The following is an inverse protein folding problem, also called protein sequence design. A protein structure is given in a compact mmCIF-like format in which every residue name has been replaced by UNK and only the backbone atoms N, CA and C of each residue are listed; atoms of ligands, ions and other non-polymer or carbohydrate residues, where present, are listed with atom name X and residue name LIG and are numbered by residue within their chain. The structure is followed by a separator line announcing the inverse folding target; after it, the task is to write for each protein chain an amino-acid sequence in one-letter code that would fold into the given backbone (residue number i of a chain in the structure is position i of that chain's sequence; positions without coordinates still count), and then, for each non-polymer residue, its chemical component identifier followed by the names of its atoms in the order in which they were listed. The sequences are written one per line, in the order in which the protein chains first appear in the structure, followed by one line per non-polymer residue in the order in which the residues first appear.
data_IF_792532025928
#
_entry.id   IF_792532025928
#
_cell.length_a   1.000
_cell.length_b   1.000
_cell.length_c   1.000
_cell.angle_alpha   90.00
_cell.angle_beta   90.00
_cell.angle_gamma   90.00
#
_symmetry.space_group_name_H-M   'P 1'
#
loop_
_entity.id
_entity.type
_entity.pdbx_description
1 polymer ?
#
# COMPACT_ATOMS: atom_id res chain seq x y z
N UNK A 1 -4.44 -5.84 5.06
CA UNK A 1 -3.14 -4.86 5.65
C UNK A 1 -2.13 -4.50 4.61
N UNK A 2 -1.90 -4.79 3.75
CA UNK A 2 -0.40 -4.06 3.21
C UNK A 2 -0.44 -2.49 2.94
N UNK A 3 -2.05 -2.23 2.89
CA UNK A 3 -2.16 -1.05 3.15
C UNK A 3 -1.15 0.16 4.04
N UNK A 4 -1.37 -0.62 4.97
CA UNK A 4 -0.33 0.16 6.57
C UNK A 4 1.27 0.29 6.17
N UNK A 5 1.80 -0.26 4.95
CA UNK A 5 3.22 -0.24 4.64
C UNK A 5 3.45 0.72 3.85
N UNK A 6 2.42 1.64 3.14
CA UNK A 6 2.48 2.94 2.24
C UNK A 6 2.94 3.94 2.91
N UNK A 7 2.69 4.49 4.51
CA UNK A 7 3.16 5.23 5.28
C UNK A 7 4.57 4.96 5.54
N UNK A 8 4.48 3.54 6.22
CA UNK A 8 5.97 2.95 5.74
C UNK A 8 7.23 3.54 5.01
N UNK A 9 7.18 2.96 4.15
CA UNK A 9 7.57 2.96 2.87
C UNK A 9 7.85 4.60 2.54
N UNK A 10 6.75 5.68 2.61
CA UNK A 10 7.00 7.17 2.59
C UNK A 10 8.11 7.13 3.41
N UNK A 11 7.88 7.05 4.67
CA UNK A 11 8.18 7.34 5.73
C UNK A 11 10.04 7.32 5.86
N UNK A 12 10.33 6.01 5.20
CA UNK A 12 11.55 5.04 5.36
C UNK A 12 12.51 5.70 3.90
N UNK A 13 11.79 5.94 3.11
CA UNK A 13 12.29 6.79 1.54
C UNK A 13 12.50 8.60 1.77
N UNK A 14 12.16 8.82 2.74
CA UNK A 14 11.96 10.27 3.45
C UNK A 14 13.81 10.42 4.37
N UNK A 15 13.34 9.29 5.51
CA UNK A 15 14.40 9.43 6.36
C UNK A 15 16.23 9.25 6.01
N UNK A 16 16.52 8.50 5.26
CA UNK A 16 17.93 8.68 4.76
C UNK A 16 17.93 9.82 3.72
N UNK A 17 17.06 10.62 3.24
CA UNK A 17 17.07 11.69 2.07
C UNK A 17 17.06 13.13 3.22
N UNK A 18 16.56 13.51 4.08
CA UNK A 18 16.55 14.40 4.68
C UNK A 18 17.85 15.05 5.48
N UNK A 19 18.91 13.52 5.68
CA UNK A 19 19.81 13.61 5.99
C UNK A 19 20.73 13.57 5.30
N UNK A 20 20.94 13.98 4.14
CA UNK A 20 22.35 14.17 3.36
C UNK A 20 21.77 15.72 2.63
N UNK A 21 22.93 16.57 2.75
CA UNK A 21 22.88 18.20 2.18
C UNK A 21 22.62 18.57 0.99
N UNK A 22 22.84 17.40 0.16
CA UNK A 22 22.46 17.66 -1.40
C UNK A 22 22.09 16.66 -2.08
N UNK A 23 20.98 15.77 -2.17
CA UNK A 23 20.55 14.78 -2.32
C UNK A 23 20.71 14.81 -4.39
N UNK A 24 21.44 14.54 -4.69
CA UNK A 24 21.53 14.18 -5.96
C UNK A 24 22.19 12.03 -6.22
N UNK A 25 21.08 11.93 -6.22
CA UNK A 25 20.56 10.27 -6.58
C UNK A 25 20.87 10.25 -8.05
N UNK A 26 22.12 9.22 -8.50
CA UNK A 26 22.90 8.49 -9.47
C UNK A 26 22.59 10.14 -10.44
N UNK A 27 22.63 11.17 -9.80
CA UNK A 27 23.34 11.88 -11.16
C UNK A 27 21.72 13.49 -11.17
N UNK A 28 20.79 12.50 -10.98
CA UNK A 28 19.43 13.49 -10.64
C UNK A 28 18.89 13.87 -9.59
N UNK A 29 18.28 15.44 -9.58
CA UNK A 29 17.71 15.93 -8.09
C UNK A 29 16.40 14.69 -7.58
N UNK A 30 16.89 14.65 -6.43
CA UNK A 30 15.85 14.10 -5.19
C UNK A 30 14.73 14.13 -6.05
N UNK A 31 14.18 15.35 -5.66
CA UNK A 31 12.47 15.09 -6.34
C UNK A 31 11.91 14.64 -7.29
N UNK A 32 13.01 14.79 -8.70
CA UNK A 32 12.61 13.90 -9.50
C UNK A 32 12.34 12.08 -9.02
N UNK A 33 13.50 11.51 -8.46
CA UNK A 33 13.51 10.07 -8.11
C UNK A 33 12.28 10.11 -6.99
N UNK A 34 12.08 11.32 -6.03
CA UNK A 34 11.15 10.99 -5.44
C UNK A 34 9.12 11.31 -6.28
N UNK A 35 9.50 12.10 -6.77
CA UNK A 35 8.28 12.07 -7.94
C UNK A 35 8.18 10.85 -8.35
N UNK A 36 9.07 10.21 -9.25
CA UNK A 36 8.98 8.86 -9.79
C UNK A 36 8.31 7.77 -8.85
N UNK A 37 8.85 7.98 -7.62
CA UNK A 37 8.68 6.77 -6.35
C UNK A 37 7.34 6.79 -6.31
N UNK A 38 6.53 8.09 -5.97
CA UNK A 38 5.16 8.40 -5.63
C UNK A 38 4.74 7.55 -7.00
N UNK A 39 5.04 8.41 -8.22
CA UNK A 39 4.01 7.84 -9.53
C UNK A 39 3.98 6.20 -9.29
N UNK A 40 4.83 5.36 -8.98
CA UNK A 40 4.86 4.15 -8.92
C UNK A 40 3.92 3.88 -7.61
N UNK A 41 4.11 4.28 -6.50
CA UNK A 41 3.69 4.04 -5.27
C UNK A 41 2.01 3.77 -5.20
N UNK A 42 1.45 4.82 -6.22
CA UNK A 42 0.33 4.88 -6.79
C UNK A 42 -0.71 3.63 -7.09
N UNK A 43 0.02 3.33 -8.45
CA UNK A 43 -0.33 2.11 -8.51
C UNK A 43 -0.64 0.50 -7.68
N UNK A 44 0.44 0.89 -7.11
CA UNK A 44 1.36 -0.16 -5.77
C UNK A 44 0.23 -0.01 -5.18
N UNK A 45 -0.12 1.05 -4.21
CA UNK A 45 -1.32 1.45 -3.38
C UNK A 45 -2.66 0.47 -4.08
N UNK A 46 -2.71 0.77 -5.26
CA UNK A 46 -4.29 0.53 -6.07
C UNK A 46 -4.28 -0.67 -5.74
N UNK A 47 -3.62 -1.21 -6.13
CA UNK A 47 -3.55 -2.82 -6.50
C UNK A 47 -3.51 -3.49 -5.19
N UNK A 48 -2.87 -3.46 -3.82
CA UNK A 48 -2.88 -3.76 -2.99
C UNK A 48 -3.90 -3.34 -2.36
N UNK A 49 -4.71 -2.49 -2.22
CA UNK A 49 -6.30 -2.55 -1.74
C UNK A 49 -7.47 -3.33 -2.47
N UNK A 50 -7.07 -3.21 -4.29
CA UNK A 50 -7.65 -4.28 -4.49
C UNK A 50 -7.22 -5.86 -4.07
N UNK A 51 -6.64 -6.29 -4.36
CA UNK A 51 -6.03 -7.22 -3.18
C UNK A 51 -6.27 -7.77 -2.06
N UNK A 52 -6.41 -6.91 -1.04
CA UNK A 52 -6.75 -6.95 0.51
C UNK A 52 -8.26 -7.19 0.26
N UNK A 53 -9.17 -6.32 -0.20
CA UNK A 53 -10.77 -6.17 -0.28
C UNK A 53 -11.02 -7.60 -0.63
N UNK A 54 -10.46 -8.04 -1.86
CA UNK A 54 -11.43 -9.13 -2.69
C UNK A 54 -11.06 -10.68 -1.16
N UNK A 55 -9.82 -10.33 -0.11
CA UNK A 55 -9.72 -11.70 1.14
C UNK A 55 -10.67 -11.52 1.79
N UNK A 56 -11.46 -9.90 2.33
CA UNK A 56 -12.35 -9.84 3.13
C UNK A 56 -13.69 -9.65 2.51
N UNK A 57 -13.80 -9.91 1.02
CA UNK A 57 -15.14 -10.52 0.70
C UNK A 57 -15.88 -11.83 0.88
N UNK A 58 -14.31 -12.76 0.14
CA UNK A 58 -14.61 -13.79 0.55
C UNK A 58 -14.50 -14.32 1.74
N UNK A 59 -14.37 -13.87 2.81
CA UNK A 59 -15.07 -14.11 4.58
C UNK A 59 -16.19 -13.37 4.75
N UNK A 60 -16.77 -12.40 4.70
CA UNK A 60 -17.89 -12.09 4.34
C UNK A 60 -19.07 -12.92 3.94
N UNK A 61 -18.90 -13.25 2.62
CA UNK A 61 -19.66 -14.53 2.04
C UNK A 61 -19.69 -15.82 2.44
N UNK A 62 -18.35 -16.04 2.84
CA UNK A 62 -19.06 -17.14 4.10
C UNK A 62 -19.07 -17.23 5.30
N UNK A 63 -19.18 -16.27 5.93
CA UNK A 63 -19.84 -15.72 6.76
C UNK A 63 -20.99 -15.64 6.94
N UNK A 64 -21.76 -14.97 6.17
CA UNK A 64 -23.05 -15.01 5.58
C UNK A 64 -23.86 -16.48 5.14
N UNK A 65 -23.19 -17.36 4.46
CA UNK A 65 -23.73 -18.62 4.13
C UNK A 65 -23.96 -19.33 5.30
N UNK A 66 -22.56 -19.78 6.44
CA UNK A 66 -22.84 -20.08 7.46
C UNK A 66 -24.26 -19.39 8.53
N UNK A 67 -24.31 -18.13 8.69
CA UNK A 67 -25.56 -17.78 8.95
C UNK A 67 -26.69 -17.91 8.55
N UNK A 68 -26.45 -17.97 7.16
CA UNK A 68 -28.77 -18.47 6.34
C UNK A 68 -28.37 -19.92 6.74
N UNK A 69 -27.81 -20.49 6.96
CA UNK A 69 -27.34 -22.58 7.05
C UNK A 69 -28.27 -22.46 8.59
N UNK A 70 -27.26 -21.77 9.23
CA UNK A 70 -27.40 -21.58 11.13
C UNK A 70 -28.87 -21.29 11.21
N UNK A 71 -29.29 -20.23 10.45
CA UNK A 71 -30.72 -19.48 11.04
C UNK A 71 -31.98 -21.03 10.23
N UNK A 72 -31.90 -22.01 9.53
CA UNK A 72 -32.30 -22.68 8.81
C UNK A 72 -32.77 -24.15 9.99
N UNK A 73 -32.08 -24.16 11.08
CA UNK A 73 -32.17 -25.40 11.79
C UNK A 73 -32.84 -24.87 12.76
#
# INVERSE_FOLDING_TARGET
MLWLLVPFVLYAGALPLANRVEPVLLGVPFLFVWLFAATLLTPVAVGLTWRGDRRLRTEAEAEAETEAEGGRR
#
